data_IF_329362270510
#
_entry.id   IF_329362270510
#
_cell.length_a   1.000
_cell.length_b   1.000
_cell.length_c   1.000
_cell.angle_alpha   90.00
_cell.angle_beta   90.00
_cell.angle_gamma   90.00
#
_symmetry.space_group_name_H-M   'P 1'
#
loop_
_entity.id
_entity.type
_entity.pdbx_description
1 polymer ?
#
# COMPACT_ATOMS: atom_id res chain seq x y z
N UNK A 1 19.30 6.36 -8.70
CA UNK A 1 19.62 6.04 -6.75
C UNK A 1 18.82 4.53 -6.58
N UNK A 2 17.19 4.73 -6.61
CA UNK A 2 16.71 3.30 -5.84
C UNK A 2 16.91 2.08 -7.13
N UNK A 3 16.94 2.47 -8.50
CA UNK A 3 16.65 1.15 -9.30
C UNK A 3 18.23 0.94 -9.39
N UNK A 4 19.23 1.86 -9.14
CA UNK A 4 20.89 1.63 -8.84
C UNK A 4 21.27 0.56 -8.03
N UNK A 5 20.56 1.01 -7.07
CA UNK A 5 21.03 -0.35 -5.89
C UNK A 5 19.94 -1.25 -6.08
N UNK A 6 19.43 -2.06 -6.88
CA UNK A 6 18.63 -3.22 -7.35
C UNK A 6 17.20 -2.79 -6.30
N UNK A 7 16.84 -2.26 -5.49
CA UNK A 7 15.79 -1.61 -4.99
C UNK A 7 14.38 -2.22 -5.11
N UNK A 8 13.43 -2.84 -4.52
CA UNK A 8 11.96 -3.40 -4.43
C UNK A 8 11.70 -2.09 -3.70
N UNK A 9 10.27 -1.67 -4.20
CA UNK A 9 9.99 -0.19 -3.52
C UNK A 9 8.25 -0.52 -3.64
N UNK A 10 7.44 -0.18 -2.28
CA UNK A 10 6.15 -0.17 -2.00
C UNK A 10 5.80 1.34 -2.10
N UNK A 11 5.20 1.66 -2.73
CA UNK A 11 4.54 3.16 -2.25
C UNK A 11 3.24 3.13 -1.81
N UNK A 12 2.76 3.42 -0.80
CA UNK A 12 1.98 3.54 -0.36
C UNK A 12 1.05 5.25 0.60
N UNK A 13 -0.17 4.77 1.11
CA UNK A 13 -0.11 5.85 2.08
C UNK A 13 -1.14 5.45 3.53
N UNK A 14 -1.28 5.60 4.27
CA UNK A 14 -1.79 5.20 5.49
C UNK A 14 -3.27 5.74 5.61
N UNK A 15 -3.49 6.77 4.93
CA UNK A 15 -5.30 7.09 4.68
C UNK A 15 -5.23 8.59 3.78
N UNK A 16 -6.30 8.66 3.48
CA UNK A 16 -6.51 9.32 2.13
C UNK A 16 -6.69 11.06 3.84
N UNK A 17 -6.79 11.86 2.35
CA UNK A 17 -6.46 13.54 3.40
C UNK A 17 -6.91 14.36 2.53
N UNK A 18 -5.52 15.02 1.58
CA UNK A 18 -5.35 15.89 0.55
C UNK A 18 -6.15 16.24 -0.74
N UNK A 19 -6.52 14.78 -0.96
CA UNK A 19 -7.23 14.66 -1.97
C UNK A 19 -9.05 15.21 -1.89
N UNK A 20 -9.43 15.59 -1.09
CA UNK A 20 -10.70 16.38 -0.34
C UNK A 20 -10.88 17.48 0.86
N UNK A 21 -10.00 18.49 0.06
CA UNK A 21 -9.68 20.04 0.83
C UNK A 21 -10.70 20.63 1.73
N UNK A 22 -12.14 20.03 0.64
CA UNK A 22 -13.18 21.20 0.76
C UNK A 22 -14.36 20.25 0.81
N UNK A 23 -15.17 20.55 1.62
CA UNK A 23 -16.50 19.79 2.02
C UNK A 23 -17.30 20.11 0.36
N UNK A 24 -18.53 19.62 0.60
CA UNK A 24 -19.51 19.64 -0.40
C UNK A 24 -19.93 21.26 -0.59
N UNK A 25 -20.37 21.18 0.37
CA UNK A 25 -20.79 23.06 0.06
C UNK A 25 -19.34 23.98 -0.24
N UNK A 26 -18.33 23.72 -0.26
CA UNK A 26 -17.13 24.66 -0.04
C UNK A 26 -16.26 25.02 1.11
N UNK A 27 -16.95 24.46 2.02
CA UNK A 27 -16.03 25.14 3.50
C UNK A 27 -14.47 24.19 3.08
N UNK A 28 -13.53 24.44 4.04
CA UNK A 28 -12.24 23.51 4.25
C UNK A 28 -12.62 22.42 4.80
N UNK A 29 -12.22 21.12 4.79
CA UNK A 29 -12.15 20.30 4.84
C UNK A 29 -10.72 20.00 6.01
N UNK A 30 -10.71 19.13 7.63
CA UNK A 30 -9.01 19.52 7.90
C UNK A 30 -9.38 17.56 8.10
N UNK A 31 -10.47 17.03 8.10
CA UNK A 31 -10.62 15.64 8.48
C UNK A 31 -9.93 14.60 7.46
N UNK A 32 -9.43 13.64 7.63
CA UNK A 32 -9.06 12.00 6.89
C UNK A 32 -10.19 11.74 6.01
N UNK A 33 -10.04 11.21 4.76
CA UNK A 33 -10.66 10.71 4.28
C UNK A 33 -10.87 8.96 4.46
N UNK A 34 -12.40 8.89 3.80
CA UNK A 34 -12.11 6.78 4.00
C UNK A 34 -11.93 6.50 2.61
N UNK A 35 -11.40 7.04 1.56
CA UNK A 35 -10.81 6.63 0.21
C UNK A 35 -9.97 5.88 0.03
N UNK A 36 -9.89 5.05 -1.00
CA UNK A 36 -8.85 3.89 -1.18
C UNK A 36 -8.06 4.80 -1.37
N UNK A 37 -6.22 3.98 -0.69
CA UNK A 37 -5.03 4.64 -1.06
C UNK A 37 -4.54 3.78 -2.30
N UNK A 38 -3.11 4.44 -3.00
CA UNK A 38 -2.78 4.01 -3.57
C UNK A 38 -1.45 2.49 -3.45
N UNK A 39 -1.42 1.71 -3.98
CA UNK A 39 -0.39 0.83 -3.57
C UNK A 39 0.33 0.90 -5.17
N UNK A 40 2.15 1.23 -5.57
CA UNK A 40 2.57 0.63 -6.35
C UNK A 40 3.28 -0.09 -5.79
N UNK A 41 3.88 -0.77 -6.45
CA UNK A 41 5.18 -1.93 -6.72
C UNK A 41 6.52 -2.01 -7.61
N UNK A 42 6.95 -1.56 -7.05
CA UNK A 42 8.65 -1.14 -8.81
C UNK A 42 9.70 -2.27 -7.83
N UNK A 43 10.22 -2.86 -9.29
CA UNK A 43 11.36 -3.93 -9.12
C UNK A 43 11.12 -4.84 -8.71
N UNK A 44 9.23 -5.18 -8.64
CA UNK A 44 9.11 -6.71 -8.78
C UNK A 44 7.77 -6.75 -9.34
N UNK A 45 8.47 -7.76 -10.60
CA UNK A 45 6.99 -7.85 -11.15
C UNK A 45 5.75 -8.80 -10.93
N UNK A 46 4.65 -8.43 -10.25
CA UNK A 46 4.06 -8.92 -9.78
C UNK A 46 2.34 -8.76 -10.04
N UNK A 47 1.32 -9.59 -10.41
CA UNK A 47 -0.47 -9.01 -10.58
C UNK A 47 -0.73 -8.65 -9.17
N UNK A 48 -1.42 -7.35 -8.84
CA UNK A 48 -1.60 -7.19 -7.34
C UNK A 48 -3.17 -7.53 -7.21
N UNK A 49 -3.55 -8.37 -5.88
CA UNK A 49 -4.67 -8.46 -5.69
C UNK A 49 -5.49 -7.49 -5.94
N UNK A 50 -7.20 -7.55 -6.03
CA UNK A 50 -7.84 -7.01 -5.36
C UNK A 50 -8.34 -7.30 -3.96
N UNK A 51 -8.94 -5.96 -3.40
CA UNK A 51 -9.62 -6.47 -2.30
C UNK A 51 -8.40 -6.49 -0.84
N UNK A 52 -7.23 -5.39 -1.63
CA UNK A 52 -6.44 -5.57 -0.03
C UNK A 52 -6.79 -4.46 0.60
N UNK A 53 -5.98 -4.84 2.00
CA UNK A 53 -6.28 -3.97 2.95
C UNK A 53 -4.58 -3.18 3.89
N UNK A 54 -4.79 -2.73 4.51
CA UNK A 54 -3.13 -1.89 4.98
C UNK A 54 -2.28 -3.25 5.70
N UNK A 55 -3.17 -4.39 6.60
CA UNK A 55 -2.71 -5.14 6.68
C UNK A 55 -1.91 -6.43 5.85
N UNK A 56 -1.86 -5.83 4.99
CA UNK A 56 -1.59 -6.89 4.04
C UNK A 56 -0.11 -6.45 3.28
N UNK A 57 0.24 -4.93 3.45
CA UNK A 57 1.57 -4.25 3.33
C UNK A 57 2.83 -5.08 3.94
N UNK A 58 2.95 -5.64 5.25
CA UNK A 58 3.88 -6.69 5.81
C UNK A 58 4.05 -7.58 5.28
N UNK A 59 3.12 -8.44 5.05
CA UNK A 59 3.31 -9.98 4.63
C UNK A 59 3.63 -9.54 3.06
N UNK A 60 2.87 -8.83 2.51
CA UNK A 60 4.11 -8.74 1.29
C UNK A 60 5.19 -7.92 1.17
N UNK A 61 5.52 -7.17 1.56
CA UNK A 61 7.25 -7.06 1.90
C UNK A 61 7.62 -8.12 2.77
N UNK A 62 7.29 -9.36 3.31
CA UNK A 62 8.19 -10.10 3.89
C UNK A 62 8.25 -11.32 2.34
N UNK A 63 7.15 -11.48 1.54
CA UNK A 63 6.89 -12.40 0.63
C UNK A 63 7.95 -11.67 -0.47
N UNK A 64 8.00 -10.59 -0.91
CA UNK A 64 9.02 -10.09 -1.70
C UNK A 64 10.30 -10.09 -1.45
N UNK A 65 11.05 -10.25 0.67
CA UNK A 65 12.20 -10.48 0.31
C UNK A 65 12.37 -12.06 0.64
N UNK A 66 11.45 -12.99 0.14
CA UNK A 66 11.87 -14.29 0.37
C UNK A 66 12.00 -14.65 1.96
N UNK A 67 10.97 -14.07 2.75
CA UNK A 67 11.01 -14.80 4.09
C UNK A 67 9.20 -14.60 4.78
N UNK A 68 9.91 -16.27 5.78
CA UNK A 68 8.58 -16.26 6.27
C UNK A 68 7.70 -15.34 7.19
N UNK A 69 6.87 -15.83 6.95
CA UNK A 69 5.27 -14.75 6.94
C UNK A 69 5.20 -15.34 8.12
N UNK A 70 5.06 -14.87 9.48
CA UNK A 70 4.56 -15.35 10.72
C UNK A 70 3.11 -15.60 11.22
N UNK A 71 2.42 -16.63 11.74
CA UNK A 71 1.20 -16.92 11.99
C UNK A 71 0.41 -15.32 12.64
N UNK A 72 0.67 -14.64 13.06
CA UNK A 72 0.06 -13.93 13.96
C UNK A 72 -0.19 -12.33 13.43
N UNK A 73 0.56 -12.66 11.73
CA UNK A 73 -0.12 -11.79 10.59
C UNK A 73 -0.52 -12.50 10.00
N UNK A 74 -2.47 -11.90 10.34
CA UNK A 74 -3.14 -12.66 9.42
C UNK A 74 -3.69 -11.95 8.19
N UNK A 75 -2.74 -10.73 8.18
CA UNK A 75 -3.26 -10.17 6.45
C UNK A 75 -2.47 -11.14 5.26
N UNK A 76 -2.49 -11.04 3.89
CA UNK A 76 -1.97 -12.10 2.84
C UNK A 76 -1.40 -11.24 2.00
N UNK A 77 0.12 -11.84 1.56
CA UNK A 77 -0.02 -10.90 0.35
C UNK A 77 -0.60 -10.69 -0.63
N UNK A 78 -0.37 -9.23 -1.29
CA UNK A 78 -1.07 -8.51 -2.19
C UNK A 78 -0.66 -9.00 -3.57
N UNK A 79 1.11 -9.47 -3.98
CA UNK A 79 1.60 -9.88 -5.12
C UNK A 79 1.24 -11.47 -5.28
N UNK A 80 0.60 -11.38 -6.20
CA UNK A 80 0.45 -12.94 -7.14
C UNK A 80 1.28 -12.93 -8.14
N UNK A 81 2.23 -14.56 -8.23
CA UNK A 81 2.64 -15.21 -8.86
C UNK A 81 2.38 -15.15 -10.62
#
# INVERSE_FOLDING_TARGET
VLEEVGAKVIVTADHGNAEEMFTADGRPSTAHSVNLVPLVVLGHGAVLREGAGLSDVAPTLLSILGLEIPPEMTGRTICLE
#
